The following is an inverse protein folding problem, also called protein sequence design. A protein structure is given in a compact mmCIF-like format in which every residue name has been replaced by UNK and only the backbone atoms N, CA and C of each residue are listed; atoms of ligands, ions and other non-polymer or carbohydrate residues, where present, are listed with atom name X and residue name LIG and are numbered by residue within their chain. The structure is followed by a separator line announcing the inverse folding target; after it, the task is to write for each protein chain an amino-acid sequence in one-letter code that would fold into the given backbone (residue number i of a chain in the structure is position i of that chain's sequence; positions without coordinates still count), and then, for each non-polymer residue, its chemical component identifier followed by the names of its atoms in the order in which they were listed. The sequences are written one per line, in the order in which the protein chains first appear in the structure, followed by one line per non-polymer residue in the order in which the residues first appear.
data_IF_169580087049
#
_entry.id   IF_169580087049
#
_cell.length_a   1.000
_cell.length_b   1.000
_cell.length_c   1.000
_cell.angle_alpha   90.00
_cell.angle_beta   90.00
_cell.angle_gamma   90.00
#
_symmetry.space_group_name_H-M   'P 1'
#
loop_
_entity.id
_entity.type
_entity.pdbx_description
1 polymer ?
#
# COMPACT_ATOMS: atom_id res chain seq x y z
N UNK A 1 32.42 30.31 60.66
CA UNK A 1 33.59 30.79 61.39
C UNK A 1 34.70 30.36 60.05
N UNK A 2 34.92 30.64 59.00
CA UNK A 2 36.33 32.04 58.82
C UNK A 2 37.10 31.59 59.11
N UNK A 3 38.41 32.04 57.74
CA UNK A 3 38.34 32.35 57.10
C UNK A 3 39.79 32.40 55.82
N UNK A 4 39.67 32.44 54.81
CA UNK A 4 40.34 32.91 53.60
C UNK A 4 41.82 32.93 54.05
N UNK A 5 42.76 32.11 52.91
CA UNK A 5 43.68 32.37 52.42
C UNK A 5 43.55 31.80 50.81
N UNK A 6 43.78 32.24 49.91
CA UNK A 6 45.16 33.36 49.63
C UNK A 6 46.03 32.07 49.01
N UNK A 7 46.85 32.40 47.88
CA UNK A 7 46.27 32.63 46.64
C UNK A 7 47.73 32.47 45.28
N UNK A 8 47.15 32.33 44.39
CA UNK A 8 48.47 32.45 42.72
C UNK A 8 49.03 31.31 42.77
N UNK A 9 48.33 30.77 41.38
CA UNK A 9 49.59 30.78 40.13
C UNK A 9 49.25 30.36 39.54
N UNK A 10 48.29 30.38 37.83
CA UNK A 10 48.69 30.74 36.97
C UNK A 10 50.09 29.18 36.37
N UNK A 11 49.64 28.67 35.07
CA UNK A 11 49.20 28.83 33.79
C UNK A 11 48.88 27.87 32.96
N UNK A 12 47.89 27.31 31.65
CA UNK A 12 46.50 28.48 31.05
C UNK A 12 45.99 27.47 30.32
N UNK A 13 45.67 27.53 29.03
CA UNK A 13 45.46 26.54 27.90
C UNK A 13 43.93 26.04 27.94
N UNK A 14 43.21 26.68 26.68
CA UNK A 14 41.95 25.98 25.79
C UNK A 14 40.26 26.41 26.26
N UNK A 15 40.21 27.97 26.23
CA UNK A 15 39.50 28.64 25.61
C UNK A 15 38.98 28.17 24.29
N UNK A 16 38.80 26.87 24.02
CA UNK A 16 38.49 26.53 22.78
C UNK A 16 37.62 24.71 23.10
N UNK A 17 36.49 25.26 22.42
CA UNK A 17 35.06 25.06 21.22
C UNK A 17 34.68 26.00 21.94
N UNK A 18 34.10 27.27 21.20
CA UNK A 18 32.53 27.64 20.98
C UNK A 18 31.63 26.74 20.16
N UNK A 19 30.68 26.54 20.40
CA UNK A 19 29.43 25.89 19.53
C UNK A 19 29.16 27.01 18.16
N UNK A 20 30.17 26.33 17.14
CA UNK A 20 30.01 27.35 15.86
C UNK A 20 28.40 26.62 15.26
N UNK A 21 27.65 27.37 15.46
CA UNK A 21 26.01 27.07 14.91
C UNK A 21 26.38 26.24 13.21
N UNK A 22 26.32 24.75 13.48
CA UNK A 22 26.61 23.99 12.59
C UNK A 22 26.05 24.56 11.04
N UNK A 23 26.46 24.62 10.10
CA UNK A 23 26.25 25.39 9.03
C UNK A 23 25.04 24.56 8.07
N UNK A 24 23.70 25.59 8.21
CA UNK A 24 22.58 24.39 7.61
C UNK A 24 22.50 24.43 5.90
N UNK A 25 22.73 22.45 6.13
CA UNK A 25 22.97 22.66 4.54
C UNK A 25 22.09 23.40 3.76
N UNK A 26 23.13 24.68 2.67
CA UNK A 26 22.11 25.04 1.86
C UNK A 26 21.58 24.18 0.88
N UNK A 27 20.30 23.87 0.92
CA UNK A 27 19.43 23.01 -0.08
C UNK A 27 20.00 23.68 -1.68
N UNK A 28 19.76 22.61 -2.59
CA UNK A 28 20.93 23.35 -4.00
C UNK A 28 18.82 23.63 -4.32
N UNK A 29 18.66 24.91 -4.84
CA UNK A 29 17.23 25.52 -5.31
C UNK A 29 17.42 25.00 -6.41
N UNK A 30 16.15 23.47 -6.47
CA UNK A 30 15.54 22.91 -7.55
C UNK A 30 15.25 23.35 -8.67
N UNK A 31 15.87 23.11 -9.92
CA UNK A 31 15.16 23.56 -10.90
C UNK A 31 14.29 23.77 -11.09
N UNK A 32 13.38 24.85 -11.95
CA UNK A 32 12.06 24.88 -12.25
C UNK A 32 11.60 23.91 -13.06
N UNK A 33 10.65 23.23 -12.66
CA UNK A 33 10.18 21.93 -13.52
C UNK A 33 9.15 22.07 -14.24
N UNK A 34 9.27 22.23 -15.76
CA UNK A 34 8.22 22.13 -16.97
C UNK A 34 7.21 21.34 -16.42
N UNK A 35 5.75 22.07 -17.05
CA UNK A 35 4.85 20.86 -17.06
C UNK A 35 4.26 21.20 -18.65
N UNK A 36 4.84 19.99 -19.29
CA UNK A 36 4.84 20.02 -20.85
C UNK A 36 4.26 18.72 -21.24
N UNK A 37 3.31 17.95 -22.73
CA UNK A 37 3.66 16.48 -22.86
C UNK A 37 4.42 15.57 -23.01
N UNK A 38 5.82 16.56 -22.93
CA UNK A 38 7.53 15.64 -23.18
C UNK A 38 7.79 15.15 -21.45
N UNK A 39 7.13 16.42 -20.75
CA UNK A 39 7.82 15.82 -19.16
C UNK A 39 6.46 14.68 -18.77
N UNK A 40 5.25 14.94 -19.09
CA UNK A 40 4.49 14.04 -18.42
C UNK A 40 4.58 12.48 -19.23
N UNK A 41 5.11 12.47 -20.58
CA UNK A 41 5.76 11.13 -21.15
C UNK A 41 6.76 10.42 -20.21
N UNK A 42 7.73 11.44 -19.85
CA UNK A 42 8.85 11.00 -19.07
C UNK A 42 7.89 10.48 -17.58
N UNK A 43 7.45 11.32 -17.34
CA UNK A 43 6.92 11.10 -15.90
C UNK A 43 6.55 9.42 -15.48
N UNK A 44 5.22 9.70 -16.82
CA UNK A 44 4.56 8.51 -16.95
C UNK A 44 5.48 6.87 -17.22
N UNK A 45 6.39 6.91 -18.07
CA UNK A 45 7.54 6.04 -18.40
C UNK A 45 8.14 5.68 -17.35
N UNK A 46 8.82 6.71 -16.41
CA UNK A 46 9.35 6.55 -14.95
C UNK A 46 8.53 5.47 -13.98
N UNK A 47 6.94 5.75 -14.30
CA UNK A 47 5.98 5.24 -13.17
C UNK A 47 6.14 3.83 -13.50
N UNK A 48 5.84 3.95 -14.94
CA UNK A 48 5.62 2.66 -14.75
C UNK A 48 6.64 1.44 -15.10
N UNK A 49 7.71 1.79 -15.02
CA UNK A 49 9.10 0.90 -15.42
C UNK A 49 9.46 0.72 -13.59
N UNK A 50 8.57 1.69 -13.22
CA UNK A 50 8.84 0.84 -11.55
C UNK A 50 7.63 0.31 -10.82
N UNK A 51 6.60 0.40 -11.51
CA UNK A 51 4.83 0.22 -10.90
C UNK A 51 3.90 -0.18 -11.64
N UNK A 52 3.13 -1.20 -11.60
CA UNK A 52 2.34 -1.18 -12.55
C UNK A 52 1.05 -0.56 -12.00
N UNK A 53 0.18 0.06 -13.27
CA UNK A 53 -1.00 1.03 -12.69
C UNK A 53 -1.94 0.76 -13.54
N UNK A 54 -3.41 0.60 -13.45
CA UNK A 54 -4.55 1.10 -14.13
C UNK A 54 -4.33 2.49 -14.86
N UNK A 55 -4.93 2.84 -15.78
CA UNK A 55 -5.08 4.01 -16.35
C UNK A 55 -5.38 5.23 -15.43
N UNK A 56 -6.25 4.93 -14.48
CA UNK A 56 -7.38 5.87 -13.81
C UNK A 56 -5.96 6.42 -12.85
N UNK A 57 -5.16 5.25 -12.03
CA UNK A 57 -4.27 5.53 -11.37
C UNK A 57 -3.16 6.25 -12.03
N UNK A 58 -2.46 5.95 -12.91
CA UNK A 58 -1.71 7.07 -13.79
C UNK A 58 -1.95 8.47 -13.82
N UNK A 59 -3.41 8.39 -14.66
CA UNK A 59 -3.71 9.71 -14.22
C UNK A 59 -3.95 10.73 -13.34
N UNK A 60 -3.95 9.98 -12.07
CA UNK A 60 -4.33 10.41 -11.01
C UNK A 60 -2.62 11.14 -10.40
N UNK A 61 -1.91 9.71 -10.52
CA UNK A 61 -0.43 10.31 -10.01
C UNK A 61 0.56 11.46 -11.27
N UNK A 62 0.02 12.07 -12.23
CA UNK A 62 0.58 12.57 -13.15
C UNK A 62 -0.56 14.22 -12.55
N UNK A 63 -1.61 13.77 -12.34
CA UNK A 63 -2.06 15.13 -12.18
C UNK A 63 -2.05 15.61 -10.40
N UNK A 64 -1.41 14.64 -9.80
CA UNK A 64 -1.54 15.19 -8.36
C UNK A 64 0.60 15.55 -8.35
N UNK A 65 1.12 15.30 -9.53
CA UNK A 65 2.57 15.63 -9.89
C UNK A 65 2.33 16.97 -10.00
N UNK A 66 1.57 17.52 -10.98
CA UNK A 66 1.62 18.57 -11.57
C UNK A 66 0.71 19.90 -10.26
N UNK A 67 0.13 19.04 -9.42
CA UNK A 67 -0.72 20.11 -9.04
C UNK A 67 0.71 20.45 -7.63
N UNK A 68 1.19 19.40 -6.91
CA UNK A 68 2.44 19.63 -6.35
C UNK A 68 3.85 20.84 -7.18
N UNK A 69 3.72 20.63 -8.63
CA UNK A 69 4.47 21.44 -8.88
C UNK A 69 4.09 22.97 -9.22
N UNK A 70 2.97 23.16 -9.64
CA UNK A 70 2.15 24.66 -9.19
C UNK A 70 2.26 24.99 -8.05
N UNK A 71 1.64 24.05 -6.96
CA UNK A 71 1.90 25.03 -5.54
C UNK A 71 3.32 25.16 -5.36
N UNK A 72 4.53 24.92 -5.69
CA UNK A 72 6.00 25.07 -5.02
C UNK A 72 6.66 25.94 -6.59
N UNK A 73 5.75 26.29 -7.49
CA UNK A 73 6.56 27.51 -8.75
C UNK A 73 5.08 29.10 -8.70
N UNK A 74 4.13 28.65 -7.62
CA UNK A 74 3.33 29.68 -7.91
C UNK A 74 2.33 29.77 -9.48
N UNK A 75 2.52 29.01 -10.39
CA UNK A 75 2.38 28.77 -11.41
C UNK A 75 1.34 27.97 -11.99
N UNK A 76 0.42 28.08 -13.19
CA UNK A 76 -0.64 27.12 -13.11
C UNK A 76 -0.48 26.48 -14.48
N UNK A 77 -0.87 24.99 -14.68
CA UNK A 77 -0.86 24.73 -16.13
C UNK A 77 -2.35 23.95 -16.38
N UNK A 78 -3.07 25.02 -16.83
CA UNK A 78 -4.79 24.80 -17.26
C UNK A 78 -4.56 23.73 -18.51
N UNK A 79 -3.93 23.39 -19.31
CA UNK A 79 -3.55 22.53 -20.39
C UNK A 79 -3.10 20.99 -19.69
N UNK A 80 -2.99 21.13 -18.55
CA UNK A 80 -2.20 20.11 -18.18
C UNK A 80 -2.81 18.71 -18.52
N UNK A 81 -4.29 19.01 -17.83
CA UNK A 81 -5.32 17.84 -17.97
C UNK A 81 -5.45 17.41 -19.28
N UNK A 82 -5.86 18.05 -20.37
CA UNK A 82 -5.57 17.57 -21.12
C UNK A 82 -4.62 16.77 -22.42
N UNK A 83 -3.01 16.90 -21.65
CA UNK A 83 -1.91 16.39 -21.74
C UNK A 83 -2.34 15.29 -21.32
N UNK A 84 -2.13 15.34 -19.88
CA UNK A 84 -2.14 14.01 -19.04
C UNK A 84 -3.52 12.88 -19.77
N UNK A 85 -4.29 13.42 -20.25
CA UNK A 85 -5.46 12.22 -20.91
C UNK A 85 -4.98 11.99 -22.52
N UNK A 86 -4.41 12.38 -23.43
CA UNK A 86 -3.80 12.15 -24.69
C UNK A 86 -2.40 11.19 -24.00
N UNK A 87 -1.89 11.66 -22.99
CA UNK A 87 -0.34 10.88 -22.65
C UNK A 87 -1.11 9.49 -22.22
N UNK A 88 -2.28 9.68 -21.30
CA UNK A 88 -2.35 7.89 -21.10
C UNK A 88 -3.58 7.34 -21.94
N UNK A 89 -3.95 7.96 -22.90
CA UNK A 89 -4.59 7.45 -24.29
C UNK A 89 -3.47 6.90 -25.09
N UNK A 90 -2.29 7.44 -25.29
CA UNK A 90 -1.01 7.05 -25.75
C UNK A 90 -0.58 5.81 -25.56
N UNK A 91 -1.02 5.84 -24.18
CA UNK A 91 -0.23 4.49 -23.72
C UNK A 91 -0.70 3.24 -23.17
N UNK A 92 -2.37 3.19 -23.31
CA UNK A 92 -3.03 2.68 -23.59
C UNK A 92 -2.88 2.06 -25.43
N UNK A 93 -2.83 2.83 -26.16
CA UNK A 93 -2.85 2.29 -27.66
C UNK A 93 -1.72 1.78 -27.67
N UNK A 94 -0.87 2.20 -27.65
CA UNK A 94 0.48 1.50 -26.91
C UNK A 94 1.30 -0.11 -26.40
N UNK A 95 -0.30 -0.16 -25.38
CA UNK A 95 -0.08 -1.63 -24.99
C UNK A 95 0.21 -1.10 -23.37
N UNK A 96 1.05 -0.34 -23.18
CA UNK A 96 1.97 0.29 -21.89
C UNK A 96 0.71 -0.17 -20.64
N UNK A 97 -0.74 0.05 -21.07
CA UNK A 97 -1.44 0.70 -20.14
C UNK A 97 -2.72 -0.57 -20.59
N UNK A 98 -3.24 -1.42 -19.47
CA UNK A 98 -3.99 -2.18 -19.81
C UNK A 98 -4.88 -2.45 -18.54
N UNK A 99 -5.72 -2.19 -18.39
CA UNK A 99 -6.42 -2.27 -16.70
C UNK A 99 -7.10 -3.79 -16.30
N UNK A 100 -7.49 -4.75 -17.85
CA UNK A 100 -7.74 -6.26 -17.30
C UNK A 100 -6.46 -6.99 -16.61
N UNK A 101 -5.32 -6.55 -17.68
CA UNK A 101 -3.26 -7.21 -16.89
C UNK A 101 -3.80 -6.64 -15.46
N UNK A 102 -3.75 -5.26 -15.31
CA UNK A 102 -3.39 -4.83 -14.01
C UNK A 102 -4.47 -5.37 -13.15
N UNK A 103 -5.64 -5.61 -13.30
CA UNK A 103 -6.73 -6.26 -12.47
C UNK A 103 -6.65 -7.85 -12.17
N UNK A 104 -6.01 -8.24 -13.27
CA UNK A 104 -5.73 -10.14 -12.91
C UNK A 104 -4.29 -9.80 -11.98
N UNK A 105 -3.40 -9.41 -12.69
CA UNK A 105 -1.85 -9.06 -11.95
C UNK A 105 -2.51 -8.35 -10.29
N UNK A 106 -3.38 -8.21 -9.99
CA UNK A 106 -3.47 -7.48 -8.76
C UNK A 106 -4.55 -8.26 -7.70
N UNK A 107 -5.09 -8.76 -8.32
CA UNK A 107 -6.28 -9.86 -7.93
C UNK A 107 -5.77 -11.03 -7.38
N UNK A 108 -4.77 -11.63 -8.35
CA UNK A 108 -3.95 -12.81 -8.50
C UNK A 108 -2.90 -12.92 -6.74
N UNK A 109 -2.01 -11.57 -6.96
CA UNK A 109 -1.18 -11.15 -5.71
C UNK A 109 -1.94 -11.11 -4.63
N UNK A 110 -3.68 -10.75 -4.80
CA UNK A 110 -4.41 -10.43 -3.45
C UNK A 110 -5.01 -11.63 -2.87
N UNK A 111 -5.21 -12.62 -3.83
CA UNK A 111 -5.48 -13.96 -3.08
C UNK A 111 -4.48 -15.23 -2.39
N UNK A 112 -3.17 -15.18 -3.15
CA UNK A 112 -1.94 -15.55 -2.18
C UNK A 112 -1.78 -14.94 -0.84
N UNK A 113 -2.28 -13.04 -0.71
CA UNK A 113 -1.76 -12.48 0.29
C UNK A 113 -3.81 -13.11 1.19
N UNK A 114 -4.44 -13.74 1.01
CA UNK A 114 -5.66 -14.39 2.01
C UNK A 114 -6.25 -12.95 1.68
N UNK A 115 -6.60 -12.00 0.91
CA UNK A 115 -7.80 -10.92 0.85
C UNK A 115 -8.91 -11.69 0.16
N UNK A 116 -9.95 -11.22 0.76
CA UNK A 116 -11.43 -11.66 0.07
C UNK A 116 -11.53 -10.91 -1.15
N UNK A 117 -12.63 -11.55 -1.83
CA UNK A 117 -13.45 -11.10 -3.10
C UNK A 117 -13.62 -9.74 -3.23
N UNK A 118 -14.20 -9.48 -1.69
CA UNK A 118 -14.76 -7.87 -1.90
C UNK A 118 -13.51 -7.04 -1.38
N UNK A 119 -12.39 -7.02 -0.68
CA UNK A 119 -11.14 -6.62 -0.73
C UNK A 119 -10.70 -6.52 -2.09
N UNK A 120 -10.33 -7.43 -3.11
CA UNK A 120 -10.30 -7.38 -4.46
C UNK A 120 -10.78 -6.26 -5.30
N UNK A 121 -12.26 -6.45 -5.06
CA UNK A 121 -13.16 -4.98 -6.10
C UNK A 121 -12.98 -4.00 -5.72
N UNK A 122 -12.88 -3.86 -4.33
CA UNK A 122 -12.66 -2.49 -3.61
C UNK A 122 -11.65 -1.75 -3.66
N UNK A 123 -10.10 -2.46 -3.80
CA UNK A 123 -9.08 -2.32 -4.30
C UNK A 123 -9.04 -1.86 -5.80
N UNK A 124 -9.74 -2.34 -6.95
CA UNK A 124 -9.40 -2.23 -8.11
C UNK A 124 -10.46 -0.88 -8.83
N UNK A 125 -11.66 -0.78 -7.69
CA UNK A 125 -12.18 -0.06 -7.57
C UNK A 125 -11.79 1.43 -7.36
N UNK A 126 -11.37 0.98 -6.54
CA UNK A 126 -10.39 2.29 -5.82
C UNK A 126 -8.94 2.76 -6.71
N UNK A 127 -8.55 1.88 -7.64
CA UNK A 127 -7.69 2.19 -8.24
C UNK A 127 -8.46 2.83 -10.10
N UNK A 128 -9.71 3.08 -10.04
CA UNK A 128 -10.68 3.43 -11.14
C UNK A 128 -10.19 2.64 -12.30
N UNK A 129 -10.45 1.09 -11.82
CA UNK A 129 -10.53 -0.11 -12.98
C UNK A 129 -12.23 -0.18 -13.16
N UNK A 130 -12.51 -0.13 -14.27
CA UNK A 130 -13.86 -0.41 -14.22
C UNK A 130 -14.66 -1.47 -13.39
N UNK A 131 -16.15 -1.33 -13.21
CA UNK A 131 -16.82 -2.32 -12.42
C UNK A 131 -17.12 -3.54 -13.96
N UNK A 132 -17.22 -3.48 -14.52
CA UNK A 132 -16.95 -4.98 -15.27
C UNK A 132 -15.86 -5.87 -15.27
N UNK A 133 -14.53 -4.59 -15.21
CA UNK A 133 -13.29 -5.44 -15.23
C UNK A 133 -13.09 -6.21 -14.09
N UNK A 134 -13.08 -5.06 -13.28
CA UNK A 134 -13.44 -5.87 -11.77
C UNK A 134 -13.85 -6.71 -11.12
N UNK A 135 -15.58 -6.88 -11.43
CA UNK A 135 -16.36 -8.07 -11.20
C UNK A 135 -15.98 -9.50 -12.40
N UNK A 136 -15.91 -9.29 -13.45
CA UNK A 136 -14.77 -10.16 -14.31
C UNK A 136 -13.74 -10.94 -13.79
N UNK A 137 -13.05 -10.01 -13.26
CA UNK A 137 -11.62 -10.51 -12.49
C UNK A 137 -11.42 -11.36 -11.37
N UNK A 138 -12.56 -11.02 -10.04
CA UNK A 138 -13.04 -10.60 -9.30
C UNK A 138 -13.73 -12.68 -9.86
N UNK A 139 -14.55 -12.98 -10.23
CA UNK A 139 -14.97 -14.25 -10.59
C UNK A 139 -13.93 -14.99 -11.07
N UNK A 140 -12.98 -14.85 -12.20
CA UNK A 140 -12.32 -15.23 -12.44
C UNK A 140 -11.33 -16.28 -11.39
N UNK A 141 -10.97 -14.67 -10.03
CA UNK A 141 -10.16 -15.52 -9.29
C UNK A 141 -11.00 -15.77 -8.15
N UNK A 142 -12.26 -15.61 -8.12
CA UNK A 142 -12.81 -16.43 -6.83
C UNK A 142 -13.56 -17.80 -7.39
N UNK A 143 -13.13 -18.65 -8.19
CA UNK A 143 -13.83 -20.02 -8.17
C UNK A 143 -14.37 -20.82 -6.39
N UNK A 144 -14.58 -22.60 -6.89
CA UNK A 144 -15.45 -23.22 -5.81
C UNK A 144 -14.12 -22.93 -4.72
N UNK A 145 -14.27 -22.28 -3.39
CA UNK A 145 -13.22 -22.96 -2.14
C UNK A 145 -12.39 -21.97 -2.42
N UNK A 146 -11.76 -20.91 -3.07
CA UNK A 146 -11.05 -19.97 -3.37
C UNK A 146 -11.31 -18.91 -2.65
N UNK A 147 -12.15 -18.29 -1.53
CA UNK A 147 -12.67 -17.49 -0.60
C UNK A 147 -12.27 -18.39 0.76
N UNK A 148 -12.55 -19.35 0.46
CA UNK A 148 -12.23 -20.34 2.02
C UNK A 148 -10.80 -20.30 2.33
N UNK A 149 -9.98 -20.87 1.24
CA UNK A 149 -8.82 -20.61 1.13
C UNK A 149 -8.02 -19.64 1.46
N UNK A 150 -8.43 -18.22 1.09
CA UNK A 150 -8.03 -17.25 1.36
C UNK A 150 -8.25 -16.78 2.61
N UNK A 151 -9.52 -16.91 3.48
CA UNK A 151 -9.65 -16.99 4.65
C UNK A 151 -8.63 -17.49 5.64
N UNK A 152 -8.50 -19.16 5.47
CA UNK A 152 -7.47 -19.64 5.99
C UNK A 152 -5.74 -19.08 5.91
N UNK A 153 -5.24 -18.66 5.00
CA UNK A 153 -4.37 -18.22 4.60
C UNK A 153 -4.29 -16.61 5.26
N UNK A 154 -5.67 -16.12 5.59
CA UNK A 154 -5.58 -14.98 6.49
C UNK A 154 -5.37 -14.66 8.02
N UNK A 155 -6.26 -16.26 8.18
CA UNK A 155 -6.08 -16.44 9.61
C UNK A 155 -5.07 -17.24 10.17
N UNK A 156 -4.28 -17.55 8.92
CA UNK A 156 -2.90 -18.91 9.38
C UNK A 156 -1.91 -17.31 9.75
N UNK A 157 -1.75 -16.56 9.49
CA UNK A 157 -0.48 -15.29 8.87
C UNK A 157 -0.92 -14.47 10.16
N UNK A 158 -2.33 -14.63 10.56
CA UNK A 158 -3.26 -13.82 12.00
C UNK A 158 -2.82 -14.48 12.77
N UNK A 159 -2.30 -15.76 12.99
CA UNK A 159 -2.44 -16.69 14.14
C UNK A 159 -4.07 -16.63 14.72
N UNK A 160 -4.93 -16.47 14.18
CA UNK A 160 -6.32 -16.88 14.33
C UNK A 160 -7.02 -17.81 14.70
N UNK A 161 -7.97 -17.74 15.74
CA UNK A 161 -8.79 -19.33 15.71
C UNK A 161 -7.57 -20.47 15.88
N UNK A 162 -7.90 -21.79 15.53
CA UNK A 162 -7.25 -22.50 15.51
C UNK A 162 -5.18 -22.58 15.05
N UNK A 163 -5.19 -21.52 14.36
CA UNK A 163 -3.79 -21.33 14.59
C UNK A 163 -3.31 -20.52 15.38
N UNK A 164 -3.78 -20.75 16.84
CA UNK A 164 -3.61 -20.55 18.28
C UNK A 164 -3.72 -21.74 19.01
N UNK A 165 -2.60 -22.29 19.73
CA UNK A 165 -2.12 -23.01 20.35
C UNK A 165 -2.89 -23.53 21.73
N UNK A 166 -2.75 -22.60 22.30
CA UNK A 166 -3.73 -22.06 23.76
C UNK A 166 -5.48 -22.22 23.66
N UNK A 167 -6.10 -23.47 23.85
CA UNK A 167 -7.76 -23.51 23.76
C UNK A 167 -8.16 -21.94 24.42
N UNK A 168 -8.19 -21.65 25.88
CA UNK A 168 -8.55 -20.12 26.60
C UNK A 168 -8.51 -19.20 26.30
N UNK A 169 -7.31 -18.89 25.26
CA UNK A 169 -7.12 -17.45 24.65
C UNK A 169 -7.42 -17.47 23.33
N UNK A 170 -8.18 -18.65 22.65
CA UNK A 170 -8.91 -18.98 21.66
C UNK A 170 -10.37 -18.79 21.60
N UNK A 171 -11.00 -18.96 22.72
CA UNK A 171 -12.15 -18.89 23.53
C UNK A 171 -12.54 -17.16 23.67
N UNK A 172 -11.09 -16.46 24.62
CA UNK A 172 -11.50 -15.17 25.01
C UNK A 172 -11.33 -14.33 23.83
N UNK A 173 -10.81 -15.04 22.50
CA UNK A 173 -10.50 -14.25 20.96
C UNK A 173 -11.22 -14.55 20.18
N UNK A 174 -12.71 -15.60 20.47
CA UNK A 174 -13.36 -16.00 19.42
C UNK A 174 -13.96 -14.34 18.62
N UNK A 175 -14.75 -13.34 19.24
CA UNK A 175 -15.30 -12.67 18.88
C UNK A 175 -14.46 -11.40 18.05
N UNK A 176 -13.33 -11.32 18.36
CA UNK A 176 -12.30 -10.61 18.09
C UNK A 176 -11.24 -10.91 16.58
N UNK A 177 -11.02 -12.41 16.42
CA UNK A 177 -11.23 -13.01 15.56
C UNK A 177 -11.90 -13.11 14.23
N UNK A 178 -13.12 -13.40 15.04
CA UNK A 178 -14.44 -13.64 13.93
C UNK A 178 -14.37 -11.71 13.16
N UNK A 179 -14.67 -11.18 13.95
CA UNK A 179 -14.37 -9.50 13.98
C UNK A 179 -13.12 -9.14 13.07
N UNK A 180 -12.10 -9.57 12.92
CA UNK A 180 -11.05 -9.51 12.20
C UNK A 180 -11.11 -10.04 10.68
N UNK A 181 -11.44 -11.52 10.43
CA UNK A 181 -12.33 -11.98 9.24
C UNK A 181 -13.17 -11.16 8.47
N UNK A 182 -13.93 -10.89 9.47
CA UNK A 182 -15.50 -9.65 8.87
C UNK A 182 -15.17 -8.42 8.35
N UNK A 183 -13.64 -7.96 9.14
CA UNK A 183 -13.38 -6.88 8.48
C UNK A 183 -12.49 -6.97 7.94
N UNK A 184 -11.82 -7.91 7.17
CA UNK A 184 -11.19 -8.77 5.79
C UNK A 184 -11.62 -8.74 4.97
N UNK A 185 -13.22 -8.86 4.79
CA UNK A 185 -14.30 -8.90 4.01
C UNK A 185 -14.96 -10.24 4.02
N UNK A 186 -14.42 -11.10 4.57
CA UNK A 186 -14.90 -12.59 4.82
C UNK A 186 -16.67 -12.69 5.02
N UNK A 187 -17.26 -13.60 4.84
CA UNK A 187 -18.73 -13.83 5.17
C UNK A 187 -18.68 -14.31 6.17
N UNK A 188 -19.51 -14.55 7.24
CA UNK A 188 -20.15 -14.86 8.52
C UNK A 188 -19.54 -16.48 8.69
N UNK A 189 -20.51 -16.84 7.64
CA UNK A 189 -20.37 -18.25 7.28
C UNK A 189 -18.61 -18.88 7.50
N UNK A 190 -17.85 -18.26 6.37
CA UNK A 190 -16.72 -18.71 5.91
C UNK A 190 -15.93 -18.27 7.66
N UNK A 191 -16.17 -17.29 8.35
CA UNK A 191 -15.23 -16.85 9.75
C UNK A 191 -15.80 -17.65 10.22
N UNK A 192 -17.13 -18.21 11.38
CA UNK A 192 -17.30 -18.79 11.85
C UNK A 192 -16.63 -20.42 11.55
N UNK A 193 -17.12 -20.73 10.40
CA UNK A 193 -16.45 -22.27 9.93
C UNK A 193 -15.06 -22.22 10.28
N UNK A 194 -13.89 -21.15 9.96
CA UNK A 194 -12.56 -21.02 10.54
C UNK A 194 -12.30 -21.15 11.73
N UNK A 195 -13.19 -20.25 12.63
CA UNK A 195 -12.40 -19.85 13.87
C UNK A 195 -13.47 -21.21 15.29
N UNK A 196 -14.38 -22.28 14.36
CA UNK A 196 -15.04 -22.92 15.38
C UNK A 196 -14.66 -23.90 15.25
N UNK A 197 -13.66 -24.39 14.19
CA UNK A 197 -13.06 -25.89 14.23
C UNK A 197 -12.00 -26.02 15.12
N UNK A 198 -11.80 -27.37 15.57
CA UNK A 198 -10.80 -28.01 17.07
C UNK A 198 -9.86 -27.78 16.41
N UNK A 199 -9.62 -27.74 15.17
CA UNK A 199 -8.11 -28.14 15.07
C UNK A 199 -7.52 -27.93 13.30
N UNK A 200 -6.18 -27.86 13.22
CA UNK A 200 -5.51 -27.04 11.46
C UNK A 200 -6.22 -28.10 10.44
N UNK A 201 -6.12 -29.29 10.88
CA UNK A 201 -6.26 -30.79 10.12
C UNK A 201 -7.77 -30.62 9.61
N UNK A 202 -8.67 -30.68 9.99
CA UNK A 202 -9.77 -30.37 9.70
C UNK A 202 -10.10 -29.34 8.81
N UNK A 203 -9.57 -28.19 8.75
CA UNK A 203 -9.38 -26.75 8.02
C UNK A 203 -8.85 -27.13 6.51
N UNK A 204 -7.56 -28.27 6.63
CA UNK A 204 -6.90 -28.74 5.48
C UNK A 204 -7.47 -29.36 4.72
N UNK A 205 -8.02 -30.65 5.08
CA UNK A 205 -8.71 -31.92 4.77
C UNK A 205 -9.95 -31.07 3.88
N UNK A 206 -10.93 -30.48 4.07
CA UNK A 206 -11.95 -29.14 3.75
C UNK A 206 -11.17 -28.16 2.37
N UNK A 207 -10.05 -28.33 2.04
CA UNK A 207 -9.48 -27.39 0.98
C UNK A 207 -9.31 -28.41 -0.23
N UNK A 208 -8.94 -29.83 0.41
CA UNK A 208 -8.10 -30.75 -0.61
C UNK A 208 -9.04 -31.49 -1.32
N UNK A 209 -10.39 -31.13 -0.47
CA UNK A 209 -11.48 -32.54 -1.86
C UNK A 209 -11.37 -33.79 -1.68
N UNK A 210 -11.46 -34.45 -0.58
CA UNK A 210 -11.46 -35.51 0.29
C UNK A 210 -12.93 -35.55 -0.09
N UNK A 211 -14.05 -35.58 -0.54
CA UNK A 211 -15.11 -36.40 -0.93
C UNK A 211 -15.41 -37.32 -1.56
#
# INVERSE_FOLDING_TARGET
MSEDAKEAYSESDDDLFADEARPKRRTKKRRRQRVNPQSLERWAVQHLGRHSSSASNLGWVLKRRVRRIEQAQEESFPEASAWIAATVADLIKGGYLDDRKYARASAVRMRDRGLSARRIESHLSGKGVSWEISRETVEEVSGKGEEFEAALRYARRRRLGPFRLDPEVREERRQRDLAALGRSGFSYAIASRIIEAKCVETLESSVTGVD
#
